data_IF_468693346617
#
_entry.id   IF_468693346617
#
_cell.length_a   1.000
_cell.length_b   1.000
_cell.length_c   1.000
_cell.angle_alpha   90.00
_cell.angle_beta   90.00
_cell.angle_gamma   90.00
#
_symmetry.space_group_name_H-M   'P 1'
#
loop_
_entity.id
_entity.type
_entity.pdbx_description
1 polymer ?
#
# COMPACT_ATOMS: atom_id res chain seq x y z
N UNK A 1 -20.85 7.29 -34.15
CA UNK A 1 -19.95 7.95 -33.68
C UNK A 1 -19.13 7.50 -32.76
N UNK A 2 -17.95 7.83 -33.02
CA UNK A 2 -16.80 6.54 -32.01
C UNK A 2 -16.37 7.59 -30.73
N UNK A 3 -16.94 7.57 -29.67
CA UNK A 3 -16.71 8.50 -28.29
C UNK A 3 -15.49 8.27 -28.30
N UNK A 4 -14.47 8.86 -28.18
CA UNK A 4 -12.71 9.26 -27.91
C UNK A 4 -12.95 8.16 -26.18
N UNK A 5 -11.63 6.67 -26.21
CA UNK A 5 -11.67 6.69 -24.78
C UNK A 5 -10.93 7.74 -24.40
N UNK A 6 -11.51 8.44 -23.31
CA UNK A 6 -10.59 9.33 -22.58
C UNK A 6 -10.07 8.26 -21.59
N UNK A 7 -8.60 7.99 -21.79
CA UNK A 7 -7.38 7.60 -21.18
C UNK A 7 -7.76 7.90 -19.63
N UNK A 8 -8.85 7.65 -18.46
CA UNK A 8 -8.48 7.52 -16.92
C UNK A 8 -7.43 7.00 -16.65
N UNK A 9 -6.45 7.61 -16.84
CA UNK A 9 -4.85 7.13 -16.05
C UNK A 9 -4.80 7.80 -14.25
N UNK A 10 -6.48 7.64 -13.88
CA UNK A 10 -6.48 8.43 -12.41
C UNK A 10 -7.46 7.99 -11.70
N UNK A 11 -8.70 7.27 -12.05
CA UNK A 11 -9.27 6.83 -11.18
C UNK A 11 -9.22 5.32 -10.73
N UNK A 12 -9.11 4.68 -9.53
CA UNK A 12 -9.61 3.76 -9.23
C UNK A 12 -11.00 3.26 -9.63
N UNK A 13 -10.58 2.01 -10.24
CA UNK A 13 -12.54 1.31 -10.21
C UNK A 13 -12.89 0.63 -8.84
N UNK A 14 -13.91 0.44 -9.04
CA UNK A 14 -14.37 -0.15 -7.39
C UNK A 14 -13.55 -1.26 -6.92
N UNK A 15 -12.84 -2.05 -7.67
CA UNK A 15 -12.39 -3.19 -7.79
C UNK A 15 -11.20 -3.17 -7.17
N UNK A 16 -10.45 -1.83 -7.76
CA UNK A 16 -8.93 -1.70 -7.44
C UNK A 16 -9.23 -1.43 -5.80
N UNK A 17 -9.86 -0.48 -5.47
CA UNK A 17 -10.20 -0.42 -3.81
C UNK A 17 -10.05 -1.08 -3.16
N UNK A 18 -11.31 -2.22 -3.72
CA UNK A 18 -11.53 -2.81 -2.85
C UNK A 18 -10.28 -4.37 -2.52
N UNK A 19 -9.20 -3.97 -3.69
CA UNK A 19 -7.86 -4.60 -3.44
C UNK A 19 -6.64 -3.88 -2.73
N UNK A 20 -6.82 -2.81 -3.04
CA UNK A 20 -6.02 -2.08 -2.17
C UNK A 20 -6.69 -1.86 -0.56
N UNK A 21 -7.96 -2.20 -0.13
CA UNK A 21 -8.37 -2.20 1.28
C UNK A 21 -7.79 -3.18 1.42
N UNK A 22 -8.08 -4.33 1.18
CA UNK A 22 -7.46 -6.31 1.07
C UNK A 22 -6.30 -5.84 1.60
N UNK A 23 -5.50 -5.82 0.43
CA UNK A 23 -3.73 -5.13 0.95
C UNK A 23 -3.10 -4.80 2.07
N UNK A 24 -4.63 -3.55 2.18
CA UNK A 24 -4.02 -2.64 3.45
C UNK A 24 -3.93 -3.51 4.78
N UNK A 25 -5.41 -3.96 4.88
CA UNK A 25 -5.77 -4.90 6.16
C UNK A 25 -4.33 -6.17 6.47
N UNK A 26 -4.34 -6.94 5.14
CA UNK A 26 -3.43 -8.09 5.62
C UNK A 26 -1.85 -7.82 5.57
N UNK A 27 -1.26 -6.47 4.90
CA UNK A 27 -0.17 -5.97 5.27
C UNK A 27 -0.17 -5.51 6.86
N UNK A 28 -1.29 -4.89 7.00
CA UNK A 28 -1.04 -4.24 8.57
C UNK A 28 -0.95 -5.01 9.61
N UNK A 29 -2.06 -6.45 9.25
CA UNK A 29 -2.17 -7.41 10.41
C UNK A 29 -0.29 -8.25 10.74
N UNK A 30 0.21 -7.87 10.00
CA UNK A 30 1.88 -8.39 9.91
C UNK A 30 2.77 -7.31 10.44
N UNK A 31 2.14 -6.38 10.38
CA UNK A 31 3.48 -5.34 11.02
C UNK A 31 2.94 -4.83 12.28
N UNK A 32 1.90 -5.05 12.43
CA UNK A 32 0.98 -3.96 13.42
C UNK A 32 1.56 -4.24 14.99
N UNK A 33 1.89 -5.29 15.69
CA UNK A 33 2.60 -5.93 16.86
C UNK A 33 3.72 -5.45 16.63
N UNK A 34 4.53 -5.33 15.79
CA UNK A 34 5.71 -4.47 15.65
C UNK A 34 5.83 -3.25 15.74
N UNK A 35 4.65 -2.38 16.05
CA UNK A 35 4.63 -0.50 15.93
C UNK A 35 4.18 -0.11 17.37
N UNK A 36 5.08 0.64 17.76
CA UNK A 36 4.64 0.62 19.18
C UNK A 36 3.02 1.88 18.94
N UNK A 37 2.36 1.79 20.43
CA UNK A 37 1.55 2.73 20.08
C UNK A 37 0.97 3.69 19.78
N UNK A 38 2.25 4.78 20.01
CA UNK A 38 2.64 6.17 19.88
C UNK A 38 2.30 6.13 18.29
N UNK A 39 3.07 5.32 17.37
CA UNK A 39 3.43 5.65 15.93
C UNK A 39 1.96 4.76 15.47
N UNK A 40 1.40 3.96 16.03
CA UNK A 40 0.48 3.28 15.22
C UNK A 40 -0.41 3.86 13.83
N UNK A 41 -0.86 5.24 14.38
CA UNK A 41 -1.49 6.06 13.27
C UNK A 41 -0.89 6.40 11.83
N UNK A 42 0.88 7.27 12.04
CA UNK A 42 1.41 7.32 11.66
C UNK A 42 1.92 5.98 10.55
N UNK A 43 2.35 5.11 10.75
CA UNK A 43 2.72 3.92 10.57
C UNK A 43 1.67 3.06 9.37
N UNK A 44 0.33 3.26 9.93
CA UNK A 44 -0.89 2.84 8.91
C UNK A 44 -0.85 3.84 8.04
N UNK A 45 -0.74 4.98 7.91
CA UNK A 45 -1.08 5.96 6.86
C UNK A 45 0.13 6.05 6.12
N UNK A 46 1.50 5.17 6.56
CA UNK A 46 2.54 5.23 5.92
C UNK A 46 2.35 4.01 4.76
N UNK A 47 2.32 3.00 5.28
CA UNK A 47 1.60 1.58 4.85
C UNK A 47 0.71 1.82 4.19
N UNK A 48 -0.31 2.53 4.08
CA UNK A 48 -1.53 2.74 3.05
C UNK A 48 -0.49 3.64 1.78
N UNK A 49 0.17 4.74 1.94
CA UNK A 49 1.10 5.15 0.90
C UNK A 49 1.29 4.17 0.04
N UNK A 50 2.38 3.40 0.80
CA UNK A 50 2.89 2.28 0.18
C UNK A 50 2.57 1.16 -0.60
N UNK A 51 1.10 1.06 -0.14
CA UNK A 51 0.07 0.15 -0.82
C UNK A 51 -0.56 0.42 -2.16
N UNK A 52 -1.13 1.99 -2.11
CA UNK A 52 -1.19 2.66 -3.24
C UNK A 52 -0.35 2.99 -4.27
N UNK A 53 0.95 3.62 -4.07
CA UNK A 53 2.03 3.13 -4.99
C UNK A 53 1.93 2.15 -5.46
N UNK A 54 2.04 1.00 -4.76
CA UNK A 54 2.55 -0.17 -5.50
C UNK A 54 1.43 -0.88 -6.07
N UNK A 55 0.24 -0.59 -5.49
CA UNK A 55 -0.78 -1.28 -6.39
C UNK A 55 -1.07 -0.11 -7.93
N UNK A 56 -0.51 0.90 -8.18
CA UNK A 56 -0.80 1.57 -9.30
C UNK A 56 0.00 1.32 -10.14
N UNK A 57 1.02 1.08 -9.67
CA UNK A 57 2.45 0.73 -10.85
C UNK A 57 2.70 -1.02 -10.86
N UNK A 58 1.39 -1.46 -10.43
CA UNK A 58 1.47 -3.55 -10.47
C UNK A 58 0.30 -3.76 -10.54
N UNK A 59 -0.31 -4.88 -11.48
CA UNK A 59 -1.52 -5.75 -11.99
C UNK A 59 -1.61 -7.10 -10.63
N UNK A 60 -0.52 -6.40 -9.52
CA UNK A 60 -1.00 -7.59 -7.84
C UNK A 60 -2.07 -7.91 -7.78
N UNK A 61 -3.01 -9.26 -7.67
CA UNK A 61 -3.50 -9.46 -6.51
C UNK A 61 -3.06 -9.12 -5.07
N UNK A 62 -4.30 -8.61 -4.07
CA UNK A 62 -3.83 -8.38 -2.60
C UNK A 62 -3.15 -8.91 -1.88
N UNK A 63 -2.67 -10.28 -2.06
CA UNK A 63 -2.09 -10.89 -1.18
C UNK A 63 -0.37 -10.44 -1.45
N UNK A 64 -0.06 -10.98 -2.73
CA UNK A 64 1.07 -10.50 -3.19
C UNK A 64 1.65 -8.84 -3.48
N UNK A 65 0.70 -7.64 -3.48
CA UNK A 65 0.82 -6.32 -3.21
C UNK A 65 0.85 -6.41 -1.64
N UNK A 66 0.31 -7.04 -0.67
CA UNK A 66 0.35 -7.06 0.75
C UNK A 66 1.75 -7.70 1.37
N UNK A 67 2.14 -8.15 0.08
CA UNK A 67 3.57 -9.25 1.15
C UNK A 67 4.83 -7.69 0.44
N UNK A 68 4.91 -7.33 -0.80
CA UNK A 68 5.46 -6.10 -1.84
C UNK A 68 5.27 -4.80 -0.83
N UNK A 69 4.31 -4.53 -0.16
CA UNK A 69 3.78 -3.63 0.76
C UNK A 69 4.77 -3.42 2.13
N UNK A 70 4.43 -4.74 2.55
CA UNK A 70 5.26 -5.03 4.07
C UNK A 70 7.08 -4.28 3.63
N UNK A 71 7.32 -6.04 3.07
CA UNK A 71 8.73 -5.64 2.52
C UNK A 71 8.95 -4.12 2.27
N UNK A 72 8.63 -3.55 1.66
CA UNK A 72 9.10 -1.92 1.34
C UNK A 72 8.81 -0.92 2.38
N UNK A 73 7.82 -1.32 3.37
CA UNK A 73 7.56 -0.30 4.68
C UNK A 73 8.93 -0.74 5.60
N UNK A 74 9.20 -2.11 5.71
CA UNK A 74 10.09 -2.33 6.92
C UNK A 74 10.93 -2.31 6.63
N UNK A 75 11.78 -2.22 4.88
CA UNK A 75 13.11 -1.40 4.53
C UNK A 75 13.27 -0.14 4.67
N UNK A 76 11.91 1.16 4.35
CA UNK A 76 11.76 2.73 4.90
C UNK A 76 12.37 2.46 6.05
N UNK A 77 11.57 1.67 7.10
CA UNK A 77 11.47 1.84 8.34
C UNK A 77 13.01 1.92 9.02
N UNK A 78 13.66 0.33 9.07
CA UNK A 78 15.25 0.53 8.90
C UNK A 78 16.02 1.29 8.76
N UNK A 79 15.61 1.87 7.63
CA UNK A 79 17.12 3.31 6.60
C UNK A 79 16.59 4.05 7.84
N UNK A 80 15.10 4.29 8.31
CA UNK A 80 15.40 5.61 8.96
C UNK A 80 15.60 5.83 10.54
N UNK A 81 15.71 4.43 10.57
CA UNK A 81 15.98 4.06 11.99
C UNK A 81 17.50 4.15 12.51
N UNK A 82 18.49 4.26 11.64
CA UNK A 82 19.74 4.29 11.58
C UNK A 82 20.53 5.86 10.97
N UNK A 83 20.76 6.00 12.44
CA UNK A 83 21.62 7.74 12.11
C UNK A 83 23.10 7.43 11.88
N UNK A 84 23.84 8.13 11.64
CA UNK A 84 25.37 8.23 11.73
C UNK A 84 25.95 8.39 12.80
#
# INVERSE_FOLDING_TARGET
>A
MRARRIVQTGAFDPEDVERLQTALEAAWLQVEESVSQREREAAREHLATVVVSAGNVSDLDAEELATVAVRTFLSIRASTQSPP
#
